data_IF_325759946780
#
_entry.id   IF_325759946780
#
_cell.length_a   1.000
_cell.length_b   1.000
_cell.length_c   1.000
_cell.angle_alpha   90.00
_cell.angle_beta   90.00
_cell.angle_gamma   90.00
#
_symmetry.space_group_name_H-M   'P 1'
#
loop_
_entity.id
_entity.type
_entity.pdbx_description
1 polymer ?
#
# COMPACT_ATOMS: atom_id res chain seq x y z
N UNK A 1 -35.25 -43.06 -3.24
CA UNK A 1 -34.66 -42.36 -2.72
C UNK A 1 -34.75 -40.50 -2.39
N UNK A 2 -35.98 -39.99 -1.25
CA UNK A 2 -35.91 -38.53 -1.46
C UNK A 2 -34.92 -38.10 -0.07
N UNK A 3 -33.79 -37.66 -0.21
CA UNK A 3 -33.16 -36.58 0.59
C UNK A 3 -34.12 -35.76 1.30
N UNK A 4 -34.32 -36.00 2.23
CA UNK A 4 -35.02 -35.26 3.40
C UNK A 4 -33.83 -34.09 3.95
N UNK A 5 -33.71 -32.73 3.43
CA UNK A 5 -32.62 -32.16 3.96
C UNK A 5 -33.62 -31.28 5.49
N UNK A 6 -33.57 -32.14 6.54
CA UNK A 6 -34.46 -31.62 7.64
C UNK A 6 -33.62 -30.27 7.90
N UNK A 7 -34.09 -29.55 7.39
CA UNK A 7 -33.99 -27.81 7.78
C UNK A 7 -34.27 -27.40 9.24
N UNK A 8 -33.52 -27.41 9.79
CA UNK A 8 -33.71 -27.30 11.50
C UNK A 8 -33.87 -25.48 11.35
N UNK A 9 -34.79 -25.02 11.88
CA UNK A 9 -35.61 -24.01 11.78
C UNK A 9 -35.23 -23.69 13.33
N UNK A 10 -34.30 -22.48 13.69
CA UNK A 10 -34.40 -21.98 14.83
C UNK A 10 -34.77 -20.75 15.26
N UNK A 11 -36.35 -20.64 16.07
CA UNK A 11 -37.21 -20.11 16.42
C UNK A 11 -36.65 -18.80 17.24
N UNK A 12 -35.94 -17.86 17.29
CA UNK A 12 -35.09 -16.34 17.92
C UNK A 12 -35.86 -15.95 17.90
N UNK A 13 -36.32 -15.03 19.65
CA UNK A 13 -36.97 -14.05 19.92
C UNK A 13 -36.51 -12.78 18.81
N UNK A 14 -37.78 -11.99 18.71
CA UNK A 14 -37.63 -10.85 17.75
C UNK A 14 -36.46 -9.90 18.75
N UNK A 15 -36.03 -9.45 19.93
CA UNK A 15 -35.06 -8.81 20.85
C UNK A 15 -33.95 -9.32 20.28
N UNK A 16 -33.70 -11.23 20.38
CA UNK A 16 -32.37 -11.34 20.36
C UNK A 16 -32.07 -11.17 19.04
N UNK A 17 -32.89 -11.56 18.13
CA UNK A 17 -32.59 -11.17 16.91
C UNK A 17 -31.92 -9.87 16.71
N UNK A 18 -32.33 -8.46 17.13
CA UNK A 18 -31.90 -7.14 17.02
C UNK A 18 -31.09 -7.06 17.33
N UNK A 19 -30.56 -7.95 18.91
CA UNK A 19 -29.44 -7.31 19.33
C UNK A 19 -27.70 -8.09 19.00
N UNK A 20 -28.22 -9.51 18.02
CA UNK A 20 -27.36 -10.21 17.41
C UNK A 20 -27.32 -9.43 16.10
N UNK A 21 -28.24 -8.68 15.09
CA UNK A 21 -28.00 -7.87 14.12
C UNK A 21 -26.78 -6.46 14.46
N UNK A 22 -27.40 -5.78 15.65
CA UNK A 22 -26.49 -4.55 16.20
C UNK A 22 -25.30 -5.22 16.58
N UNK A 23 -24.85 -6.39 16.87
CA UNK A 23 -23.52 -6.73 17.16
C UNK A 23 -22.87 -7.06 15.57
N UNK A 24 -23.72 -7.90 14.30
CA UNK A 24 -23.12 -7.89 13.31
C UNK A 24 -23.19 -6.56 12.67
N UNK A 25 -23.67 -5.83 12.89
CA UNK A 25 -23.49 -4.40 12.25
C UNK A 25 -21.97 -3.35 12.73
N UNK A 26 -21.83 -3.39 14.66
CA UNK A 26 -20.87 -2.95 14.77
C UNK A 26 -19.68 -3.97 14.26
N UNK A 27 -19.06 -5.05 14.04
CA UNK A 27 -18.61 -5.91 13.76
C UNK A 27 -17.98 -5.26 12.50
N UNK A 28 -18.97 -5.11 11.27
CA UNK A 28 -19.09 -4.75 9.91
C UNK A 28 -18.10 -3.64 9.74
N UNK A 29 -18.89 -2.56 10.75
CA UNK A 29 -18.33 -1.16 11.02
C UNK A 29 -16.87 -0.91 11.45
N UNK A 30 -16.24 -2.20 12.10
CA UNK A 30 -14.79 -2.34 12.92
C UNK A 30 -14.05 -3.14 11.75
N UNK A 31 -14.51 -3.96 11.07
CA UNK A 31 -13.60 -4.26 9.89
C UNK A 31 -13.39 -3.38 8.91
N UNK A 32 -14.63 -2.43 8.50
CA UNK A 32 -14.44 -1.70 7.60
C UNK A 32 -13.73 -0.21 8.02
N UNK A 33 -13.93 -0.23 9.41
CA UNK A 33 -12.90 1.01 10.02
C UNK A 33 -11.58 0.51 9.70
N UNK A 34 -10.95 -0.56 10.09
CA UNK A 34 -9.59 -1.07 10.39
C UNK A 34 -9.05 -1.42 8.76
N UNK A 35 -9.47 -1.69 7.74
CA UNK A 35 -8.88 -2.52 6.49
C UNK A 35 -8.66 -1.80 5.38
N UNK A 36 -8.94 -0.01 5.09
CA UNK A 36 -8.61 0.58 4.40
C UNK A 36 -7.78 1.70 4.50
N UNK A 37 -6.89 1.66 5.25
CA UNK A 37 -5.88 3.06 6.09
C UNK A 37 -4.55 2.22 6.45
N UNK A 38 -4.78 1.12 7.12
CA UNK A 38 -3.26 1.21 8.22
C UNK A 38 -2.38 0.25 7.74
N UNK A 39 -2.47 -0.58 6.49
CA UNK A 39 -1.76 -1.37 5.73
C UNK A 39 -1.16 -1.05 4.52
N UNK A 40 -2.50 -0.34 3.65
CA UNK A 40 -2.25 0.70 2.39
C UNK A 40 -1.27 1.78 3.26
N UNK A 41 -1.33 2.53 3.55
CA UNK A 41 -0.09 3.86 4.31
C UNK A 41 0.67 3.35 4.43
N UNK A 42 1.16 2.22 5.02
CA UNK A 42 2.81 1.39 4.63
C UNK A 42 2.71 1.37 3.71
N UNK A 43 2.53 0.79 2.94
CA UNK A 43 2.74 0.39 1.42
C UNK A 43 2.65 1.54 0.59
N UNK A 44 2.26 2.40 0.73
CA UNK A 44 2.17 3.76 0.04
C UNK A 44 3.61 4.25 -0.03
N UNK A 45 3.66 4.35 1.37
CA UNK A 45 5.08 5.08 2.03
C UNK A 45 6.40 4.36 1.69
N UNK A 46 6.20 2.81 0.66
CA UNK A 46 7.31 1.94 0.37
C UNK A 46 7.28 1.63 -1.05
N UNK A 47 8.43 2.24 -2.08
CA UNK A 47 8.20 1.69 -3.32
C UNK A 47 8.93 0.49 -3.64
N UNK A 48 8.69 -0.34 -4.53
CA UNK A 48 9.48 -1.75 -5.29
C UNK A 48 10.64 -0.93 -6.13
N UNK A 49 11.87 -1.91 -6.20
CA UNK A 49 12.56 -1.84 -6.97
C UNK A 49 12.29 -1.24 -8.66
N UNK A 50 11.40 -2.00 -9.02
CA UNK A 50 10.95 -1.84 -10.44
C UNK A 50 10.36 -0.25 -10.40
N UNK A 51 9.17 0.07 -9.34
CA UNK A 51 8.77 1.37 -9.64
C UNK A 51 9.52 1.82 -9.48
N UNK A 52 10.51 1.97 -8.55
CA UNK A 52 11.56 3.58 -8.23
C UNK A 52 12.32 3.89 -9.66
N UNK A 53 12.70 2.49 -10.47
CA UNK A 53 13.15 2.04 -11.53
C UNK A 53 12.53 3.38 -12.76
N UNK A 54 11.17 3.08 -12.86
CA UNK A 54 9.98 3.40 -13.32
C UNK A 54 9.83 4.94 -13.11
N UNK A 55 9.67 5.57 -11.73
CA UNK A 55 10.05 6.53 -11.12
C UNK A 55 11.09 7.56 -11.68
N UNK A 56 12.21 7.39 -11.64
CA UNK A 56 13.60 8.43 -12.26
C UNK A 56 13.65 8.16 -13.54
N UNK A 57 13.01 7.14 -14.31
CA UNK A 57 12.96 6.87 -15.63
C UNK A 57 14.93 6.13 -16.02
N UNK A 58 15.01 5.51 -14.62
CA UNK A 58 16.59 4.85 -14.77
C UNK A 58 16.97 3.24 -15.14
N UNK A 59 18.09 3.21 -15.48
CA UNK A 59 18.35 1.58 -16.02
C UNK A 59 18.46 1.17 -14.39
N UNK A 60 18.40 -0.63 -14.52
CA UNK A 60 18.96 -0.81 -13.15
C UNK A 60 20.33 -0.93 -12.60
N UNK A 61 20.97 -0.78 -13.39
CA UNK A 61 22.93 -0.33 -12.99
C UNK A 61 22.79 1.15 -12.42
N UNK A 62 22.11 1.90 -13.10
CA UNK A 62 22.03 3.59 -12.43
C UNK A 62 21.95 3.45 -11.07
N UNK A 63 20.48 2.59 -11.11
CA UNK A 63 20.13 2.60 -9.65
C UNK A 63 20.71 1.62 -9.00
N UNK A 64 21.52 0.90 -9.18
CA UNK A 64 22.39 0.14 -8.20
C UNK A 64 23.78 0.99 -7.55
N UNK A 65 23.90 1.96 -8.77
CA UNK A 65 25.20 2.99 -8.46
C UNK A 65 24.51 4.33 -7.88
N UNK A 66 22.94 4.83 -7.74
CA UNK A 66 22.59 5.83 -6.83
C UNK A 66 22.81 5.51 -5.35
N UNK A 67 22.09 4.27 -5.55
CA UNK A 67 21.92 3.36 -4.08
C UNK A 67 23.20 3.28 -3.24
N UNK A 68 24.23 2.31 -3.75
CA UNK A 68 25.36 1.73 -3.20
C UNK A 68 26.62 2.26 -3.44
N UNK A 69 26.54 3.46 -4.52
CA UNK A 69 28.16 3.91 -4.62
C UNK A 69 27.98 5.26 -3.93
N UNK A 70 26.67 6.11 -4.47
CA UNK A 70 26.53 7.30 -3.88
C UNK A 70 25.65 7.52 -2.69
N UNK A 71 25.44 6.45 -1.49
CA UNK A 71 24.42 6.35 -0.90
C UNK A 71 23.63 7.20 -0.93
N UNK A 72 22.93 7.32 -1.49
CA UNK A 72 21.91 8.78 -1.56
C UNK A 72 20.51 8.35 -1.26
N UNK A 73 20.50 7.28 -1.23
CA UNK A 73 19.40 6.84 -1.32
C UNK A 73 18.79 5.41 0.04
N UNK A 74 18.04 5.49 1.08
CA UNK A 74 17.67 4.60 2.25
C UNK A 74 16.63 3.47 1.40
N UNK A 75 17.21 2.12 1.57
CA UNK A 75 16.44 1.47 1.45
C UNK A 75 15.82 0.28 2.85
N UNK A 76 14.86 -0.55 2.74
CA UNK A 76 14.58 -1.45 3.33
C UNK A 76 14.48 -2.77 2.48
N UNK A 77 15.68 -4.21 2.96
CA UNK A 77 15.53 -5.22 2.41
C UNK A 77 14.67 -6.05 3.10
N UNK A 78 13.79 -6.89 2.11
CA UNK A 78 12.71 -8.06 2.63
C UNK A 78 12.99 -8.82 1.87
N UNK A 79 13.72 -10.20 2.06
CA UNK A 79 14.28 -11.27 1.36
C UNK A 79 15.12 -10.63 0.23
N UNK A 80 15.15 -11.24 -0.90
CA UNK A 80 15.80 -10.62 -1.93
C UNK A 80 15.28 -9.41 -2.80
N UNK A 81 14.34 -8.88 -1.95
CA UNK A 81 13.74 -7.40 -2.28
C UNK A 81 13.94 -6.51 -1.75
N UNK A 82 14.35 -5.27 -2.58
CA UNK A 82 14.70 -4.13 -2.17
C UNK A 82 13.13 -2.94 -1.91
N UNK A 83 12.93 -2.01 -1.01
CA UNK A 83 12.15 -1.21 -1.17
C UNK A 83 12.76 -0.16 -0.74
N UNK A 84 12.17 1.03 -1.69
CA UNK A 84 12.77 2.66 -1.14
C UNK A 84 11.53 3.33 -0.57
N UNK A 85 11.92 4.22 0.39
CA UNK A 85 10.35 5.59 0.58
C UNK A 85 10.67 6.53 -0.16
N UNK A 86 9.27 6.80 -0.73
CA UNK A 86 8.76 7.81 -1.31
C UNK A 86 9.65 9.03 -0.95
N UNK A 87 9.21 9.33 0.02
CA UNK A 87 9.75 10.86 0.52
C UNK A 87 11.11 11.12 -0.34
N UNK A 88 12.07 9.98 0.22
CA UNK A 88 13.18 9.96 0.06
C UNK A 88 13.66 9.79 -1.67
N UNK A 89 12.93 9.48 -2.16
CA UNK A 89 13.04 9.41 -4.07
C UNK A 89 12.58 11.02 -4.37
N UNK A 90 11.25 11.70 -3.95
CA UNK A 90 10.98 12.85 -4.24
C UNK A 90 12.27 13.75 -3.49
N UNK A 91 12.87 13.76 -2.56
CA UNK A 91 13.82 14.08 -2.10
C UNK A 91 14.77 14.48 -3.16
N UNK A 92 15.05 13.09 -3.16
CA UNK A 92 16.59 12.78 -4.76
C UNK A 92 16.14 13.56 -5.83
N UNK A 93 14.83 13.34 -6.25
CA UNK A 93 14.92 14.38 -7.53
C UNK A 93 14.90 16.20 -7.40
N UNK A 94 14.26 16.13 -5.91
CA UNK A 94 14.31 17.66 -5.51
C UNK A 94 15.74 18.47 -5.57
N UNK A 95 16.48 17.65 -5.05
CA UNK A 95 18.11 18.04 -4.78
C UNK A 95 19.31 17.76 -6.75
N UNK A 96 18.53 16.99 -7.62
CA UNK A 96 18.84 16.65 -8.33
C UNK A 96 18.52 17.71 -9.65
N UNK A 97 17.03 18.11 -9.88
CA UNK A 97 16.38 18.85 -10.17
C UNK A 97 17.13 19.89 -11.20
N UNK A 98 17.81 19.77 -12.32
CA UNK A 98 18.32 20.84 -13.47
C UNK A 98 17.52 21.67 -13.56
N UNK A 99 17.11 22.98 -13.28
CA UNK A 99 15.92 23.83 -13.57
C UNK A 99 16.99 24.52 -14.73
N UNK A 100 16.47 23.76 -16.16
CA UNK A 100 16.39 24.10 -17.52
C UNK A 100 16.18 25.45 -17.70
N UNK A 101 16.72 26.51 -18.06
CA UNK A 101 16.18 28.25 -18.10
C UNK A 101 15.82 27.66 -19.22
N UNK A 102 14.50 28.24 -19.22
CA UNK A 102 13.39 28.57 -20.30
C UNK A 102 14.54 29.05 -21.79
N UNK A 103 14.51 28.13 -22.70
CA UNK A 103 14.83 29.20 -24.12
C UNK A 103 13.85 29.50 -24.76
N UNK A 104 13.29 30.53 -24.22
CA UNK A 104 12.63 31.45 -24.72
C UNK A 104 13.00 33.02 -24.89
N UNK A 105 13.71 33.32 -24.31
CA UNK A 105 14.54 34.45 -24.24
C UNK A 105 15.54 34.46 -24.88
N UNK A 106 15.37 34.55 -26.20
CA UNK A 106 16.14 35.04 -27.39
C UNK A 106 14.87 35.70 -28.29
#
# INVERSE_FOLDING_TARGET
MENNSQFNFIAISKEEWEKLKEQLDLIATKINSKDENTVTDILDEYVSEQRFREFLNVSQRTMQRIVLEQQALNYVSIGKRKFFHQDDIKKFLSDHRIDVPDRNDV
#
